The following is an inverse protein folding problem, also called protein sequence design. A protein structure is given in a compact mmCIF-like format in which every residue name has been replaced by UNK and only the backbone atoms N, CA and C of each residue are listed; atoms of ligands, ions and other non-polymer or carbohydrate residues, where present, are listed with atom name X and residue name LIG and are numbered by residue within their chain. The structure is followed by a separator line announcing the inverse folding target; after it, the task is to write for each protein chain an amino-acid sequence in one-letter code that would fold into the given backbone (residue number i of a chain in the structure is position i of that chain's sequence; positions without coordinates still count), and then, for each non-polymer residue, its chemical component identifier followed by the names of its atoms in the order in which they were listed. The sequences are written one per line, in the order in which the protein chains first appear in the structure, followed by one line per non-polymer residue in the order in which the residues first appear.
data_IF_982628104779
#
_entry.id   IF_982628104779
#
_cell.length_a   1.000
_cell.length_b   1.000
_cell.length_c   1.000
_cell.angle_alpha   90.00
_cell.angle_beta   90.00
_cell.angle_gamma   90.00
#
_symmetry.space_group_name_H-M   'P 1'
#
loop_
_entity.id
_entity.type
_entity.pdbx_description
1 polymer ?
#
# COMPACT_ATOMS: atom_id res chain seq x y z
N UNK A 1 -9.42 -29.30 -8.51
CA UNK A 1 -9.23 -28.73 -10.18
C UNK A 1 -8.34 -28.29 -10.47
N UNK A 2 -7.14 -28.10 -9.56
CA UNK A 2 -6.20 -27.13 -10.67
C UNK A 2 -5.00 -28.67 -11.35
N UNK A 3 -5.14 -29.59 -11.04
CA UNK A 3 -4.81 -30.67 -12.22
C UNK A 3 -5.44 -30.90 -13.08
N UNK A 4 -7.03 -30.86 -12.95
CA UNK A 4 -7.41 -31.46 -14.02
C UNK A 4 -7.41 -29.97 -15.16
N UNK A 5 -7.51 -28.87 -14.81
CA UNK A 5 -7.09 -27.47 -15.58
C UNK A 5 -5.44 -27.39 -16.23
N UNK A 6 -4.48 -28.46 -15.35
CA UNK A 6 -3.28 -28.40 -15.81
C UNK A 6 -3.21 -29.39 -17.32
N UNK A 7 -3.74 -30.57 -17.15
CA UNK A 7 -4.27 -31.42 -18.03
C UNK A 7 -5.13 -31.12 -19.46
N UNK A 8 -5.78 -30.20 -19.13
CA UNK A 8 -6.87 -29.68 -20.26
C UNK A 8 -5.68 -28.78 -21.00
N UNK A 9 -4.70 -28.19 -20.32
CA UNK A 9 -3.45 -27.28 -20.80
C UNK A 9 -2.68 -27.37 -21.30
N UNK A 10 -2.47 -28.81 -21.36
CA UNK A 10 -1.19 -29.67 -21.40
C UNK A 10 -0.08 -28.89 -20.82
N UNK A 11 -0.44 -28.65 -19.29
CA UNK A 11 0.97 -27.99 -18.93
C UNK A 11 0.82 -29.25 -17.22
N UNK A 12 2.44 -29.45 -16.77
CA UNK A 12 2.72 -30.16 -16.20
C UNK A 12 2.38 -29.81 -14.72
N UNK A 13 1.10 -30.43 -13.69
CA UNK A 13 0.84 -29.57 -12.68
C UNK A 13 2.23 -29.89 -11.92
N UNK A 14 2.66 -28.83 -11.26
CA UNK A 14 3.66 -28.54 -9.77
C UNK A 14 3.47 -30.08 -8.88
N UNK A 15 4.78 -30.84 -9.01
CA UNK A 15 5.02 -31.71 -8.02
C UNK A 15 6.32 -31.59 -7.66
N UNK A 16 6.55 -32.61 -6.26
CA UNK A 16 7.88 -32.43 -5.36
C UNK A 16 8.94 -33.19 -6.52
N UNK A 17 9.65 -33.43 -6.27
CA UNK A 17 10.81 -33.60 -7.33
C UNK A 17 11.24 -35.24 -6.92
N UNK A 18 10.69 -35.70 -4.86
CA UNK A 18 11.01 -36.46 -4.79
C UNK A 18 9.87 -37.66 -4.62
N UNK A 19 9.04 -37.01 -3.95
CA UNK A 19 7.62 -37.74 -3.69
C UNK A 19 6.42 -38.04 -4.90
N UNK A 20 7.29 -37.04 -5.88
CA UNK A 20 6.04 -36.82 -7.23
C UNK A 20 4.60 -36.50 -6.33
N UNK A 21 4.48 -36.32 -5.67
CA UNK A 21 2.93 -35.49 -4.98
C UNK A 21 2.60 -34.08 -5.51
N UNK A 22 1.43 -33.78 -5.64
CA UNK A 22 1.08 -32.82 -5.94
C UNK A 22 1.73 -31.75 -5.52
N UNK A 23 1.94 -30.32 -5.61
CA UNK A 23 2.11 -29.18 -4.64
C UNK A 23 0.86 -28.57 -4.91
N UNK A 24 0.20 -28.32 -3.96
CA UNK A 24 -1.00 -27.09 -3.85
C UNK A 24 0.03 -25.87 -4.70
N UNK A 25 -1.37 -25.11 -5.41
CA UNK A 25 -1.10 -24.04 -6.17
C UNK A 25 -1.20 -23.11 -5.26
N UNK A 26 -0.69 -22.22 -4.62
CA UNK A 26 -1.54 -21.00 -3.65
C UNK A 26 -1.50 -19.46 -3.91
N UNK A 27 -2.40 -18.90 -3.67
CA UNK A 27 -1.74 -17.10 -4.25
C UNK A 27 -1.58 -16.52 -3.18
N UNK A 28 -0.67 -15.72 -3.39
CA UNK A 28 -0.25 -14.09 -2.07
C UNK A 28 -1.70 -13.60 -1.88
N UNK A 29 -2.22 -13.00 -2.70
CA UNK A 29 -3.62 -12.16 -1.69
C UNK A 29 -4.65 -12.47 -2.31
N UNK A 30 -5.78 -12.97 -1.45
CA UNK A 30 -7.19 -12.58 -2.01
C UNK A 30 -7.38 -11.18 -1.65
N UNK A 31 -8.20 -10.63 -2.18
CA UNK A 31 -8.74 -9.26 -1.27
C UNK A 31 -10.27 -8.96 -1.59
N UNK A 32 -11.15 -8.36 -0.93
CA UNK A 32 -12.04 -7.94 -0.94
C UNK A 32 -12.36 -7.04 -1.10
N UNK A 33 -13.13 -6.62 -2.13
CA UNK A 33 -13.19 -5.01 -2.75
C UNK A 33 -14.52 -4.65 -1.65
N UNK A 34 -15.58 -5.39 -1.94
CA UNK A 34 -16.84 -5.23 -1.38
C UNK A 34 -17.22 -6.55 -0.92
N UNK A 35 -18.27 -6.59 -0.01
CA UNK A 35 -18.95 -7.80 0.33
C UNK A 35 -19.60 -8.74 -0.89
N UNK A 36 -18.94 -8.55 -2.14
CA UNK A 36 -19.72 -9.13 -3.39
C UNK A 36 -18.14 -9.21 -3.99
N UNK A 37 -17.19 -8.39 -4.43
CA UNK A 37 -16.42 -8.65 -5.37
C UNK A 37 -15.12 -8.98 -4.64
N UNK A 38 -14.41 -10.29 -5.16
CA UNK A 38 -12.96 -10.95 -4.83
C UNK A 38 -12.07 -10.20 -5.61
N UNK A 39 -10.70 -9.88 -5.64
CA UNK A 39 -9.69 -9.94 -5.90
C UNK A 39 -8.36 -10.78 -5.78
N UNK A 40 -7.89 -11.30 -6.62
CA UNK A 40 -6.72 -12.19 -6.55
C UNK A 40 -5.43 -11.61 -7.09
N UNK A 41 -4.02 -11.37 -6.31
CA UNK A 41 -3.08 -10.86 -6.70
C UNK A 41 -2.26 -12.03 -6.20
N UNK A 42 -1.52 -12.34 -7.43
CA UNK A 42 0.06 -13.32 -6.96
C UNK A 42 1.23 -12.12 -7.74
N UNK A 43 2.13 -12.34 -6.64
CA UNK A 43 3.59 -11.60 -6.64
C UNK A 43 4.44 -12.49 -6.84
N UNK A 44 4.99 -11.57 -8.11
CA UNK A 44 6.61 -12.37 -8.63
C UNK A 44 7.38 -10.96 -8.90
N UNK A 45 8.71 -11.83 -9.00
CA UNK A 45 9.73 -10.33 -9.72
C UNK A 45 9.68 -11.05 -10.92
N UNK A 46 9.99 -9.75 -11.46
CA UNK A 46 9.85 -9.42 -13.62
C UNK A 46 10.25 -10.61 -14.16
N UNK A 47 11.98 -10.60 -12.81
CA UNK A 47 13.22 -11.90 -13.64
C UNK A 47 12.43 -12.87 -13.25
N UNK A 48 11.75 -13.03 -12.50
CA UNK A 48 11.11 -14.78 -12.37
C UNK A 48 10.31 -15.45 -13.29
N UNK A 49 9.88 -14.47 -13.96
CA UNK A 49 8.88 -15.29 -15.17
C UNK A 49 9.53 -15.72 -16.18
N UNK A 50 9.90 -16.95 -15.93
CA UNK A 50 10.51 -18.02 -16.84
C UNK A 50 9.40 -19.00 -17.06
N UNK A 51 9.27 -19.30 -18.55
CA UNK A 51 8.58 -20.57 -18.87
C UNK A 51 7.60 -21.07 -17.88
N UNK A 52 8.42 -21.29 -16.78
CA UNK A 52 7.80 -22.69 -15.88
C UNK A 52 7.30 -21.94 -15.25
N UNK A 53 7.49 -21.14 -14.33
CA UNK A 53 6.81 -20.15 -13.69
C UNK A 53 5.42 -19.38 -14.39
N UNK A 54 5.37 -19.27 -15.42
CA UNK A 54 4.10 -18.81 -16.43
C UNK A 54 3.40 -19.92 -16.76
N UNK A 55 3.75 -20.85 -17.12
CA UNK A 55 3.15 -22.29 -17.12
C UNK A 55 1.71 -22.43 -15.53
N UNK A 56 2.90 -22.35 -14.54
CA UNK A 56 1.97 -22.28 -13.26
C UNK A 56 1.00 -21.16 -12.53
N UNK A 57 1.50 -20.39 -13.56
CA UNK A 57 0.60 -18.76 -13.42
C UNK A 57 -0.81 -19.06 -13.72
N UNK A 58 -0.75 -19.79 -15.55
CA UNK A 58 -1.96 -20.02 -16.29
C UNK A 58 -2.66 -20.98 -15.45
N UNK A 59 -2.59 -22.02 -14.85
CA UNK A 59 -2.78 -22.78 -14.40
C UNK A 59 -3.85 -22.17 -13.44
N UNK A 60 -3.46 -21.10 -12.63
CA UNK A 60 -3.59 -20.51 -10.98
C UNK A 60 -4.78 -19.55 -12.12
N UNK A 61 -4.57 -18.56 -12.71
CA UNK A 61 -5.25 -17.32 -13.43
C UNK A 61 -6.65 -18.40 -13.98
N UNK A 62 -6.62 -19.51 -15.05
CA UNK A 62 -7.72 -20.64 -14.88
C UNK A 62 -8.78 -21.24 -14.22
N UNK A 63 -7.86 -21.72 -13.01
CA UNK A 63 -8.65 -21.45 -11.81
C UNK A 63 -9.84 -20.22 -11.28
N UNK A 64 -9.03 -19.33 -11.29
CA UNK A 64 -10.18 -18.31 -10.55
C UNK A 64 -11.07 -17.63 -11.74
N UNK A 65 -10.59 -17.67 -12.92
CA UNK A 65 -11.52 -17.09 -14.48
C UNK A 65 -12.80 -18.26 -14.21
N UNK A 66 -12.79 -18.86 -13.83
CA UNK A 66 -13.96 -20.49 -13.69
C UNK A 66 -14.87 -20.16 -12.72
N UNK A 67 -14.42 -19.25 -11.57
CA UNK A 67 -15.27 -18.91 -10.71
C UNK A 67 -15.56 -17.04 -10.71
N UNK A 68 -14.95 -16.50 -11.79
CA UNK A 68 -15.44 -15.31 -12.07
C UNK A 68 -15.11 -14.34 -11.33
N UNK A 69 -13.32 -14.73 -10.63
CA UNK A 69 -12.76 -13.79 -9.56
C UNK A 69 -11.76 -13.03 -10.24
N UNK A 70 -11.36 -11.77 -10.43
CA UNK A 70 -10.50 -10.93 -11.03
C UNK A 70 -8.93 -11.49 -10.36
N UNK A 71 -8.31 -12.06 -11.40
CA UNK A 71 -6.58 -12.89 -11.41
C UNK A 71 -5.79 -11.71 -11.67
N UNK A 72 -4.46 -11.41 -10.99
CA UNK A 72 -3.56 -10.90 -11.72
C UNK A 72 -2.08 -11.18 -10.84
N UNK A 73 -1.44 -11.16 -11.88
CA UNK A 73 0.16 -11.24 -11.45
C UNK A 73 0.76 -9.80 -11.08
N UNK A 74 1.24 -9.24 -10.41
CA UNK A 74 1.72 -7.96 -9.88
C UNK A 74 2.91 -8.34 -9.84
N UNK A 75 4.08 -7.44 -10.61
CA UNK A 75 5.64 -7.32 -10.68
C UNK A 75 6.38 -6.34 -9.91
N UNK A 76 7.52 -6.40 -9.62
CA UNK A 76 8.27 -5.25 -9.00
C UNK A 76 8.42 -4.31 -10.07
N UNK A 77 8.17 -4.53 -11.21
CA UNK A 77 8.06 -3.33 -12.42
C UNK A 77 6.76 -2.20 -12.59
N UNK A 78 5.82 -2.81 -11.62
CA UNK A 78 4.69 -2.27 -11.66
C UNK A 78 4.49 -1.11 -10.88
N UNK A 79 5.19 -1.63 -9.36
CA UNK A 79 5.64 -0.69 -8.47
C UNK A 79 6.32 0.19 -8.29
N UNK A 80 6.36 1.42 -8.62
CA UNK A 80 7.56 2.49 -8.58
C UNK A 80 8.06 2.88 -7.00
N UNK A 81 9.68 2.81 -6.96
CA UNK A 81 9.98 2.63 -5.92
C UNK A 81 9.60 4.03 -4.94
N UNK A 82 9.01 4.99 -5.48
CA UNK A 82 9.18 5.94 -4.68
C UNK A 82 7.68 5.83 -3.77
N UNK A 83 6.77 4.73 -4.50
CA UNK A 83 5.70 4.72 -3.73
C UNK A 83 5.52 3.56 -3.08
N UNK A 84 6.45 2.58 -2.73
CA UNK A 84 7.08 1.77 -1.89
C UNK A 84 7.81 2.37 -1.07
N UNK A 85 8.39 3.62 -1.24
CA UNK A 85 9.03 4.53 0.00
C UNK A 85 7.76 5.43 0.86
N UNK A 86 7.28 5.23 0.02
CA UNK A 86 6.36 6.34 0.51
C UNK A 86 5.48 5.45 1.56
N UNK A 87 4.88 4.21 1.09
CA UNK A 87 4.03 3.15 1.87
C UNK A 87 4.54 3.22 2.98
N UNK A 88 6.36 2.66 3.20
CA UNK A 88 6.90 2.44 4.12
C UNK A 88 7.18 3.80 4.85
N UNK A 89 6.98 4.65 4.58
CA UNK A 89 7.27 5.87 5.54
C UNK A 89 6.08 6.22 6.16
N UNK A 90 5.00 6.10 5.61
CA UNK A 90 3.43 6.23 5.91
C UNK A 90 2.82 4.95 7.01
N UNK A 91 3.09 3.56 6.66
CA UNK A 91 2.64 2.67 6.91
C UNK A 91 2.42 2.57 8.93
N UNK A 92 3.32 3.02 9.79
CA UNK A 92 3.46 2.51 11.17
C UNK A 92 2.67 3.78 11.20
N UNK A 93 2.12 4.78 10.53
CA UNK A 93 1.85 5.92 11.57
C UNK A 93 -0.26 5.94 10.67
N UNK A 94 -0.73 4.91 10.34
CA UNK A 94 -1.78 4.65 10.04
C UNK A 94 -2.47 4.16 11.60
N UNK A 95 -1.96 3.73 12.28
CA UNK A 95 -1.82 2.97 13.86
C UNK A 95 -1.85 4.36 14.79
N UNK A 96 -2.48 4.56 15.62
CA UNK A 96 -1.67 5.61 16.96
C UNK A 96 -1.50 4.85 18.32
N UNK A 97 -1.43 3.43 17.76
CA UNK A 97 -0.14 2.45 18.57
C UNK A 97 0.81 3.02 18.74
N UNK A 98 1.36 3.25 17.37
CA UNK A 98 2.92 4.07 17.29
C UNK A 98 2.76 5.48 17.39
N UNK A 99 2.02 6.17 17.69
CA UNK A 99 2.24 7.57 18.14
C UNK A 99 3.01 8.07 19.37
N UNK A 100 3.57 9.16 19.42
CA UNK A 100 4.18 9.86 20.93
C UNK A 100 3.26 9.36 21.66
N UNK A 101 3.46 9.35 23.04
CA UNK A 101 2.98 8.90 24.10
C UNK A 101 1.67 10.38 24.16
N UNK A 102 2.16 11.96 24.40
CA UNK A 102 1.53 12.60 24.49
C UNK A 102 0.19 13.02 23.16
N UNK A 103 0.57 11.97 22.03
CA UNK A 103 -1.00 11.98 20.98
C UNK A 103 -1.82 11.28 21.17
N UNK A 104 -2.62 11.69 20.56
CA UNK A 104 -4.28 10.62 20.55
C UNK A 104 -5.05 11.80 20.13
N UNK A 105 -6.36 10.90 19.51
CA UNK A 105 -7.43 11.50 18.63
C UNK A 105 -7.86 13.09 18.68
N UNK A 106 -7.72 13.47 19.64
CA UNK A 106 -8.64 14.98 20.12
C UNK A 106 -7.62 15.75 20.32
N UNK A 107 -6.18 15.73 20.44
CA UNK A 107 -4.89 16.23 20.16
C UNK A 107 -4.32 16.43 18.52
N UNK A 108 -4.87 15.33 17.81
CA UNK A 108 -4.83 15.26 16.38
C UNK A 108 -6.12 16.15 15.50
N UNK A 109 -7.28 16.28 16.20
CA UNK A 109 -8.43 17.25 16.07
C UNK A 109 -7.46 18.20 15.89
N UNK A 110 -7.17 19.15 16.84
CA UNK A 110 -6.81 20.28 17.57
C UNK A 110 -5.73 20.59 16.74
N UNK A 111 -4.24 20.29 16.12
CA UNK A 111 -3.02 20.50 16.03
C UNK A 111 -2.94 20.05 14.10
N UNK A 112 -3.69 19.11 13.92
CA UNK A 112 -4.04 18.69 12.05
C UNK A 112 -4.39 20.31 10.89
N UNK A 113 -5.74 20.64 11.49
CA UNK A 113 -6.02 22.09 10.83
C UNK A 113 -5.20 23.11 10.40
N UNK A 114 -4.34 23.90 11.82
CA UNK A 114 -3.23 24.52 11.70
C UNK A 114 -1.96 23.85 10.82
N UNK A 115 -1.10 22.77 11.04
CA UNK A 115 -0.26 21.97 10.30
C UNK A 115 -0.76 22.24 8.92
N UNK A 116 -2.03 21.68 8.52
CA UNK A 116 -2.74 21.77 6.84
C UNK A 116 -2.58 23.21 6.38
N UNK A 117 -2.97 23.65 7.09
CA UNK A 117 -2.83 25.22 6.38
C UNK A 117 -1.58 25.92 6.24
N UNK A 118 -0.38 25.68 6.72
CA UNK A 118 1.28 26.12 6.97
C UNK A 118 2.09 24.83 5.65
N UNK A 119 1.56 23.81 5.25
CA UNK A 119 1.97 23.15 4.46
C UNK A 119 1.39 23.36 3.30
N UNK A 120 -0.02 23.68 3.19
CA UNK A 120 -0.64 24.07 1.94
C UNK A 120 -0.34 25.94 1.45
N UNK A 121 0.58 26.60 2.10
CA UNK A 121 1.37 27.71 1.85
C UNK A 121 2.71 27.61 0.63
N UNK A 122 2.90 26.16 0.98
CA UNK A 122 4.03 25.41 0.07
C UNK A 122 5.50 26.35 -0.29
N UNK A 123 5.88 27.11 1.04
CA UNK A 123 6.71 28.12 1.16
C UNK A 123 7.96 27.43 2.20
N UNK A 124 7.96 26.41 2.37
CA UNK A 124 8.83 25.74 3.38
C UNK A 124 8.88 23.84 3.65
N UNK A 125 10.47 23.71 3.88
CA UNK A 125 10.65 22.06 4.14
C UNK A 125 9.08 21.59 5.19
N UNK A 126 8.60 20.55 5.10
CA UNK A 126 7.83 20.23 5.78
C UNK A 126 8.16 19.78 6.80
N UNK A 127 9.78 19.32 7.32
CA UNK A 127 10.44 19.21 8.56
C UNK A 127 10.38 20.50 9.60
N UNK A 128 10.54 21.73 8.48
CA UNK A 128 10.83 23.21 9.72
C UNK A 128 8.89 23.24 10.03
N UNK A 129 8.31 22.94 9.31
CA UNK A 129 6.69 23.62 9.83
C UNK A 129 6.42 22.43 10.72
N UNK A 130 6.68 21.00 10.66
CA UNK A 130 6.26 20.42 11.58
C UNK A 130 7.17 20.58 13.03
N UNK A 131 8.85 20.68 13.18
CA UNK A 131 9.04 21.18 14.30
C UNK A 131 8.80 22.60 15.17
N UNK A 132 8.64 23.48 14.05
CA UNK A 132 7.95 25.12 15.02
C UNK A 132 6.53 24.67 15.43
N UNK A 133 5.69 23.49 14.55
CA UNK A 133 4.50 23.30 15.48
C UNK A 133 4.69 22.24 16.43
N UNK A 134 5.49 21.61 16.83
CA UNK A 134 5.57 21.22 18.13
C UNK A 134 6.33 22.18 19.13
N UNK A 135 7.32 22.92 18.72
CA UNK A 135 7.59 24.36 19.92
C UNK A 135 5.89 25.02 20.13
N UNK A 136 5.21 25.12 19.37
CA UNK A 136 3.77 26.52 19.64
C UNK A 136 3.03 25.45 20.26
N UNK A 137 2.86 24.43 20.26
CA UNK A 137 2.13 23.41 20.64
C UNK A 137 2.29 22.98 22.09
N UNK A 138 3.76 22.81 22.59
CA UNK A 138 4.39 22.09 23.85
C UNK A 138 4.22 20.65 23.44
N UNK A 139 4.00 20.00 22.21
CA UNK A 139 3.94 18.91 22.06
C UNK A 139 5.36 18.49 21.65
N UNK A 140 5.60 16.69 22.04
CA UNK A 140 7.62 15.78 21.52
C UNK A 140 7.99 16.45 20.41
N UNK A 141 9.28 16.65 20.01
CA UNK A 141 9.74 16.57 18.92
C UNK A 141 9.12 15.15 17.82
N UNK A 142 8.81 15.74 16.82
CA UNK A 142 8.43 14.45 15.93
C UNK A 142 6.82 14.26 16.22
N UNK A 143 6.05 14.86 17.01
CA UNK A 143 4.80 14.78 17.00
C UNK A 143 3.79 15.57 16.29
N UNK A 144 4.17 16.29 15.54
CA UNK A 144 3.96 16.71 14.04
C UNK A 144 4.02 16.32 13.10
N UNK A 145 4.84 16.06 12.89
CA UNK A 145 5.61 14.78 11.61
C UNK A 145 4.46 13.63 11.67
N UNK A 146 4.74 12.93 12.88
CA UNK A 146 3.66 12.05 13.18
C UNK A 146 2.29 12.12 12.31
N UNK A 147 1.80 13.29 13.24
CA UNK A 147 0.24 13.99 12.80
C UNK A 147 0.21 13.84 11.16
N UNK A 148 1.01 14.19 10.49
CA UNK A 148 1.21 14.26 8.98
C UNK A 148 1.24 13.23 8.62
N UNK A 149 1.81 12.17 9.00
CA UNK A 149 1.62 11.17 8.59
C UNK A 149 0.86 10.67 8.62
N UNK A 150 -0.19 10.31 9.68
CA UNK A 150 -1.14 9.98 10.53
C UNK A 150 -2.31 10.15 9.28
N UNK A 151 -2.55 11.62 8.59
CA UNK A 151 -3.40 12.29 8.00
C UNK A 151 -3.11 11.51 6.61
N UNK A 152 -1.85 11.64 5.91
CA UNK A 152 -1.42 10.71 4.80
C UNK A 152 -2.13 9.30 5.12
N UNK A 153 -1.51 8.50 6.08
CA UNK A 153 -1.89 7.01 5.96
C UNK A 153 -3.32 6.97 5.82
N UNK A 154 -4.16 7.37 7.14
CA UNK A 154 -5.78 7.53 7.00
C UNK A 154 -6.19 7.98 5.63
N UNK A 155 -5.82 8.73 4.62
CA UNK A 155 -6.13 9.01 3.46
C UNK A 155 -7.28 10.55 3.47
N UNK A 156 -7.03 11.11 4.82
CA UNK A 156 -7.57 12.50 4.93
C UNK A 156 -6.80 13.54 4.17
N UNK A 157 -5.84 13.58 4.36
CA UNK A 157 -4.82 14.45 3.24
C UNK A 157 -4.34 13.44 2.05
N UNK A 158 -3.91 14.05 1.08
CA UNK A 158 -3.80 13.56 -0.24
C UNK A 158 -2.23 13.82 -0.67
N UNK A 159 -1.28 13.10 -1.12
CA UNK A 159 -0.39 13.43 -1.82
C UNK A 159 -0.04 12.56 -2.57
N UNK A 160 1.03 13.24 -3.89
CA UNK A 160 1.11 12.48 -5.12
C UNK A 160 2.22 11.13 -4.72
N UNK A 161 1.74 10.17 -4.50
CA UNK A 161 2.39 8.77 -3.36
C UNK A 161 3.49 8.19 -5.17
N UNK A 162 3.56 8.49 -6.06
CA UNK A 162 4.68 7.94 -7.33
C UNK A 162 5.49 9.28 -7.39
N UNK A 163 5.66 10.41 -6.26
CA UNK A 163 6.77 10.98 -6.23
C UNK A 163 7.29 10.55 -4.96
N UNK A 164 8.89 10.74 -4.43
CA UNK A 164 9.00 10.21 -3.38
C UNK A 164 9.17 11.32 -2.36
N UNK A 165 8.15 11.26 -1.44
CA UNK A 165 7.79 12.07 -0.14
C UNK A 165 9.36 12.49 0.60
N UNK A 166 9.71 13.62 0.58
CA UNK A 166 10.75 14.18 1.51
C UNK A 166 11.02 15.05 2.25
N UNK A 167 10.59 14.79 3.64
CA UNK A 167 10.84 15.91 4.55
C UNK A 167 11.37 17.00 4.59
N UNK A 168 11.92 16.82 4.12
CA UNK A 168 13.47 17.80 3.82
C UNK A 168 13.21 19.07 2.37
N UNK A 169 11.82 18.60 2.03
CA UNK A 169 11.54 19.47 0.84
C UNK A 169 9.98 20.15 1.53
N UNK A 170 9.91 20.71 -0.04
CA UNK A 170 8.19 21.35 0.09
C UNK A 170 7.18 20.27 -0.65
N UNK A 171 5.73 19.60 0.11
CA UNK A 171 5.21 18.78 -0.45
C UNK A 171 3.95 19.18 -0.61
N UNK A 172 3.84 18.65 -1.69
CA UNK A 172 2.41 18.92 -2.21
C UNK A 172 0.88 18.03 -1.60
N UNK A 173 0.65 18.55 -0.62
CA UNK A 173 -1.01 17.92 -0.24
C UNK A 173 -1.76 18.49 -0.73
N UNK A 174 -2.81 17.87 -1.29
CA UNK A 174 -4.11 18.65 -1.77
C UNK A 174 -5.28 17.58 -0.51
N UNK A 175 -6.53 18.32 -0.50
CA UNK A 175 -7.71 17.93 0.09
C UNK A 175 -8.79 17.11 -1.16
N UNK A 176 -9.54 15.69 -0.73
CA UNK A 176 -10.58 15.81 -1.35
C UNK A 176 -11.82 16.86 -1.15
N UNK A 177 -11.59 17.52 -2.67
CA UNK A 177 -12.78 18.60 -2.46
C UNK A 177 -14.10 17.47 -1.86
N UNK A 178 -14.38 18.20 -0.90
CA UNK A 178 -16.33 17.40 -0.40
C UNK A 178 -16.86 17.76 -1.55
N UNK A 179 -17.21 16.42 -2.53
CA UNK A 179 -18.37 16.44 -3.37
C UNK A 179 -19.76 17.28 -2.38
N UNK A 180 -20.01 18.56 -2.87
CA UNK A 180 -21.45 18.97 -2.15
C UNK A 180 -22.24 18.18 -2.86
N UNK A 181 -23.33 17.43 -1.97
CA UNK A 181 -23.96 17.06 -2.50
C UNK A 181 -25.32 17.97 -2.76
#
# INVERSE_FOLDING_TARGET
RTMEIATELDIEHPKDPYTKVPIPITSDFMLSVDDSQQQVRTLKHANDLTLRNVEKLTIEQRFYEEQGIDWKVVTDRELPTAFIQNIEWLHRSRSLEFAPSALNEGIIKIVAPSLLTEVLKRNRPLSTITIESDGKTGLPIGSSMFIVQHMLATKQWKVDMYKKINPSEIIGITLDRLVST
#
